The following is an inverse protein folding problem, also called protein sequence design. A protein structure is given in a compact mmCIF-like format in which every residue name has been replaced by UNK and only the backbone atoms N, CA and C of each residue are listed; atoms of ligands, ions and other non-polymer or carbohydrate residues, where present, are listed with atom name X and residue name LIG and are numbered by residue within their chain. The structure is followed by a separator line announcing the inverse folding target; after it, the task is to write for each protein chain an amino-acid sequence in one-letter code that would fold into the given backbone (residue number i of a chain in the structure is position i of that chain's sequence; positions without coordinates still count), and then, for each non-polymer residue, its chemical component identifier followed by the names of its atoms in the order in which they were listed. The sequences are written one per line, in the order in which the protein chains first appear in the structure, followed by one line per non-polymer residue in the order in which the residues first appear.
data_IF_594292797802
#
_entry.id   IF_594292797802
#
_cell.length_a   1.000
_cell.length_b   1.000
_cell.length_c   1.000
_cell.angle_alpha   90.00
_cell.angle_beta   90.00
_cell.angle_gamma   90.00
#
_symmetry.space_group_name_H-M   'P 1'
#
loop_
_entity.id
_entity.type
_entity.pdbx_description
1 polymer ?
#
# COMPACT_ATOMS: atom_id res chain seq x y z
N UNK A 1 -13.47 16.07 7.02
CA UNK A 1 -14.52 14.40 6.72
C UNK A 1 -13.67 13.39 5.60
N UNK A 2 -13.26 12.64 6.31
CA UNK A 2 -12.66 11.65 5.85
C UNK A 2 -13.39 10.61 4.99
N UNK A 3 -13.41 10.76 3.74
CA UNK A 3 -14.23 9.54 2.93
C UNK A 3 -13.96 7.96 2.69
N UNK A 4 -14.54 7.09 3.41
CA UNK A 4 -13.46 6.09 2.58
C UNK A 4 -14.84 4.82 2.67
N UNK A 5 -14.57 4.01 1.60
CA UNK A 5 -15.72 2.94 1.41
C UNK A 5 -14.53 1.68 1.63
N UNK A 6 -15.73 0.22 2.18
CA UNK A 6 -14.93 -1.45 1.96
C UNK A 6 -15.37 -1.48 0.73
N UNK A 7 -14.31 -2.23 -0.29
CA UNK A 7 -14.40 -2.93 -1.29
C UNK A 7 -14.20 -4.06 -1.40
N UNK A 8 -15.08 -5.04 -2.13
CA UNK A 8 -14.36 -6.48 -2.87
C UNK A 8 -13.24 -6.08 -3.72
N UNK A 9 -12.39 -7.01 -3.64
CA UNK A 9 -11.23 -6.77 -4.83
C UNK A 9 -10.59 -8.08 -5.44
N UNK A 10 -10.94 -9.54 -4.64
CA UNK A 10 -11.01 -10.51 -4.98
C UNK A 10 -10.87 -10.79 -6.52
N UNK A 11 -9.91 -10.67 -7.57
CA UNK A 11 -10.49 -9.71 -9.00
C UNK A 11 -10.86 -11.51 -9.55
N UNK A 12 -10.78 -12.82 -9.13
CA UNK A 12 -11.14 -13.96 -9.82
C UNK A 12 -13.08 -14.50 -8.88
N UNK A 13 -13.11 -13.70 -7.75
CA UNK A 13 -14.48 -14.23 -7.17
C UNK A 13 -15.13 -12.72 -7.95
N UNK A 14 -14.62 -11.95 -8.49
CA UNK A 14 -15.34 -10.69 -8.99
C UNK A 14 -15.87 -11.67 -10.20
N UNK A 15 -14.63 -11.60 -10.94
CA UNK A 15 -14.84 -11.92 -12.37
C UNK A 15 -16.20 -13.74 -12.40
N UNK A 16 -15.71 -14.23 -11.81
CA UNK A 16 -16.98 -15.41 -11.70
C UNK A 16 -18.14 -15.00 -10.78
N UNK A 17 -18.45 -13.77 -10.16
CA UNK A 17 -19.61 -13.48 -10.23
C UNK A 17 -20.65 -12.66 -11.03
N UNK A 18 -19.36 -11.55 -11.72
CA UNK A 18 -19.81 -11.12 -12.45
C UNK A 18 -20.27 -11.54 -14.17
N UNK A 19 -19.43 -13.04 -14.30
CA UNK A 19 -19.66 -13.52 -15.43
C UNK A 19 -18.27 -12.77 -16.54
N UNK A 20 -17.51 -12.24 -15.70
CA UNK A 20 -16.73 -10.79 -16.03
C UNK A 20 -15.25 -11.64 -16.49
N UNK A 21 -14.04 -11.19 -17.51
CA UNK A 21 -12.80 -11.49 -17.86
C UNK A 21 -11.77 -10.24 -17.07
N UNK A 22 -11.18 -11.28 -16.29
CA UNK A 22 -9.66 -9.98 -15.40
C UNK A 22 -8.99 -9.93 -17.13
N UNK A 23 -9.11 -8.35 -16.93
CA UNK A 23 -7.57 -7.73 -17.98
C UNK A 23 -6.70 -8.03 -16.70
N UNK A 24 -5.81 -8.87 -16.80
CA UNK A 24 -4.42 -8.84 -16.61
C UNK A 24 -3.33 -8.19 -17.18
N UNK A 25 -3.27 -8.17 -18.72
CA UNK A 25 -2.56 -6.74 -19.37
C UNK A 25 -2.74 -5.24 -18.50
N UNK A 26 -3.94 -4.78 -17.91
CA UNK A 26 -4.37 -3.74 -17.39
C UNK A 26 -3.48 -3.48 -15.62
N UNK A 27 -3.46 -4.71 -15.17
CA UNK A 27 -3.05 -4.96 -14.28
C UNK A 27 -1.73 -5.02 -13.77
N UNK A 28 -1.28 -5.39 -15.25
CA UNK A 28 0.13 -5.71 -14.90
C UNK A 28 0.41 -4.44 -15.03
N UNK A 29 0.27 -3.31 -15.95
CA UNK A 29 0.57 -1.78 -16.25
C UNK A 29 0.49 -1.22 -15.30
N UNK A 30 -0.55 -1.41 -14.56
CA UNK A 30 -1.04 -0.68 -13.12
C UNK A 30 0.55 -0.48 -12.37
N UNK A 31 0.71 -1.77 -12.10
CA UNK A 31 1.98 -1.91 -10.84
C UNK A 31 3.09 -1.70 -11.82
N UNK A 32 3.50 -2.08 -13.01
CA UNK A 32 4.78 -1.69 -13.18
C UNK A 32 4.42 0.08 -13.17
N UNK A 33 3.24 0.92 -13.18
CA UNK A 33 3.53 2.26 -13.88
C UNK A 33 3.49 2.82 -11.97
N UNK A 34 3.24 1.93 -11.45
CA UNK A 34 3.30 2.55 -9.89
C UNK A 34 4.83 2.47 -9.74
N UNK A 35 6.05 1.75 -9.86
CA UNK A 35 6.95 1.69 -9.67
C UNK A 35 7.52 3.46 -10.14
N UNK A 36 6.90 3.87 -10.64
CA UNK A 36 7.41 5.35 -11.19
C UNK A 36 6.57 6.32 -10.60
N UNK A 37 5.22 6.27 -10.32
CA UNK A 37 4.16 7.13 -10.05
C UNK A 37 3.61 6.80 -8.56
N UNK A 38 3.01 7.57 -7.76
CA UNK A 38 2.69 7.92 -6.74
C UNK A 38 1.08 7.09 -6.74
N UNK A 39 1.08 5.85 -7.27
CA UNK A 39 -0.34 5.00 -7.48
C UNK A 39 -0.67 4.51 -6.12
N UNK A 40 -1.94 4.71 -5.55
CA UNK A 40 -2.66 4.51 -4.08
C UNK A 40 -3.34 3.09 -4.48
N UNK A 41 -3.08 2.11 -4.29
CA UNK A 41 -3.35 0.76 -4.17
C UNK A 41 -3.52 0.36 -2.92
N UNK A 42 -4.75 -0.21 -2.61
CA UNK A 42 -4.82 -1.26 -1.06
C UNK A 42 -4.09 -2.55 -1.28
N UNK A 43 -3.66 -3.28 -0.26
CA UNK A 43 -3.02 -4.12 0.35
C UNK A 43 -3.93 -5.42 -0.21
N UNK A 44 -5.69 -5.23 -0.11
CA UNK A 44 -6.54 -6.30 -0.78
C UNK A 44 -6.42 -6.98 -2.02
N UNK A 45 -6.08 -5.56 -2.91
CA UNK A 45 -5.70 -5.50 -4.72
C UNK A 45 -4.67 -6.45 -4.76
N UNK A 46 -3.42 -5.98 -3.80
CA UNK A 46 -2.13 -6.76 -3.96
C UNK A 46 -2.10 -8.04 -3.87
N UNK A 47 -3.32 -8.72 -3.12
CA UNK A 47 -3.26 -9.81 -2.36
C UNK A 47 -3.37 -10.86 -3.26
N UNK A 48 -4.28 -10.62 -4.59
CA UNK A 48 -4.14 -11.50 -5.59
C UNK A 48 -3.14 -11.57 -6.58
N UNK A 49 -2.12 -11.30 -6.42
CA UNK A 49 -0.93 -12.07 -7.01
C UNK A 49 0.19 -12.28 -5.97
N UNK A 50 0.26 -12.83 -5.31
CA UNK A 50 0.79 -13.56 -4.18
C UNK A 50 0.25 -14.71 -3.65
N UNK A 51 -0.65 -15.59 -4.58
CA UNK A 51 -1.03 -16.93 -5.00
C UNK A 51 -0.65 -17.45 -5.67
N UNK A 52 -0.90 -19.02 -5.91
CA UNK A 52 -0.64 -19.72 -7.50
C UNK A 52 -0.96 -18.77 -8.32
N UNK A 53 -0.45 -18.61 -9.58
CA UNK A 53 -0.97 -18.44 -10.77
C UNK A 53 -2.15 -19.16 -11.21
N UNK A 54 -2.92 -18.31 -11.75
CA UNK A 54 -4.35 -18.98 -12.63
C UNK A 54 -3.65 -19.24 -13.98
N UNK A 55 -4.40 -20.03 -14.31
CA UNK A 55 -4.09 -20.95 -15.73
C UNK A 55 -4.92 -20.34 -16.80
N UNK A 56 -5.84 -18.95 -16.27
CA UNK A 56 -6.09 -17.88 -17.13
C UNK A 56 -5.39 -16.43 -17.27
N UNK A 57 -4.19 -16.77 -16.42
CA UNK A 57 -3.26 -15.59 -16.63
C UNK A 57 -2.52 -15.83 -17.70
N UNK A 58 -2.49 -15.14 -19.24
CA UNK A 58 -1.78 -15.61 -20.30
C UNK A 58 -0.21 -15.24 -19.84
N UNK A 59 0.92 -15.64 -20.83
CA UNK A 59 2.07 -15.66 -20.40
C UNK A 59 2.70 -14.83 -18.80
N UNK A 60 2.42 -15.28 -18.19
CA UNK A 60 2.83 -15.08 -16.98
C UNK A 60 2.62 -13.61 -16.17
N UNK A 61 1.68 -12.95 -16.71
CA UNK A 61 1.62 -11.46 -16.86
C UNK A 61 1.24 -11.52 -14.59
N UNK A 62 0.66 -12.34 -14.19
CA UNK A 62 0.66 -12.28 -12.56
C UNK A 62 1.64 -12.38 -12.12
N UNK A 63 2.59 -13.19 -12.50
CA UNK A 63 4.29 -13.48 -11.84
C UNK A 63 4.86 -11.97 -11.90
N UNK A 64 4.67 -11.34 -13.14
CA UNK A 64 5.52 -9.86 -13.77
C UNK A 64 5.03 -8.66 -12.45
N UNK A 65 3.39 -9.10 -12.30
CA UNK A 65 2.93 -8.17 -11.73
C UNK A 65 3.32 -8.54 -9.90
N UNK A 66 3.52 -9.55 -9.49
CA UNK A 66 4.42 -9.66 -8.33
C UNK A 66 5.56 -9.20 -8.08
N UNK A 67 6.43 -9.49 -9.13
CA UNK A 67 7.42 -8.66 -9.58
C UNK A 67 7.82 -7.43 -9.13
N UNK A 68 6.70 -6.64 -9.84
CA UNK A 68 6.78 -5.01 -10.19
C UNK A 68 6.05 -4.54 -8.23
N UNK A 69 5.31 -5.70 -7.58
CA UNK A 69 4.75 -5.18 -6.30
C UNK A 69 5.50 -5.44 -5.41
N UNK A 70 6.77 -6.74 -5.06
CA UNK A 70 7.75 -6.86 -4.35
C UNK A 70 8.58 -5.67 -4.18
N UNK A 71 9.23 -5.06 -5.73
CA UNK A 71 10.34 -4.01 -6.00
C UNK A 71 9.70 -3.18 -5.35
N UNK A 72 7.66 -2.24 -5.28
CA UNK A 72 7.47 -1.28 -4.72
C UNK A 72 7.30 -1.63 -3.36
N UNK A 73 7.37 -2.42 -2.84
CA UNK A 73 7.63 -2.71 -1.26
C UNK A 73 9.17 -2.80 -0.79
N UNK A 74 9.67 -3.26 -1.72
CA UNK A 74 11.38 -2.99 -1.26
C UNK A 74 11.79 -1.47 -0.99
N UNK A 75 11.23 -0.68 -2.44
CA UNK A 75 11.29 1.00 -2.25
C UNK A 75 10.96 1.64 -0.97
N UNK A 76 9.81 1.16 -0.63
CA UNK A 76 8.94 2.23 0.16
C UNK A 76 9.40 1.39 1.29
N UNK A 77 9.87 0.34 1.71
CA UNK A 77 10.72 -0.52 2.83
C UNK A 77 12.07 0.62 3.48
N UNK A 78 12.88 0.92 2.16
CA UNK A 78 13.78 1.10 2.42
C UNK A 78 13.82 3.11 2.58
N UNK A 79 12.38 3.46 2.20
CA UNK A 79 12.47 5.15 2.43
C UNK A 79 11.94 5.20 3.85
N UNK A 80 10.82 4.25 4.44
CA UNK A 80 10.28 4.15 5.80
C UNK A 80 11.53 4.21 7.12
N UNK A 81 12.38 2.60 6.45
CA UNK A 81 13.94 2.83 7.52
C UNK A 81 14.63 3.95 7.49
N UNK A 82 14.87 4.67 5.82
CA UNK A 82 15.62 5.89 6.24
C UNK A 82 14.85 6.91 6.73
N UNK A 83 13.53 7.17 6.77
CA UNK A 83 13.07 8.38 7.85
C UNK A 83 12.99 7.75 9.23
N UNK A 84 12.43 6.73 9.88
CA UNK A 84 12.91 6.06 10.86
C UNK A 84 14.13 6.90 11.53
N UNK A 85 15.08 6.65 11.19
CA UNK A 85 16.62 6.59 11.19
C UNK A 85 16.46 8.33 11.72
N UNK A 86 16.07 9.28 10.85
CA UNK A 86 15.97 10.80 10.82
C UNK A 86 14.75 11.09 11.74
N UNK A 87 13.88 10.70 12.45
CA UNK A 87 13.08 10.82 13.09
C UNK A 87 14.09 10.42 14.75
N UNK A 88 14.42 9.31 14.91
CA UNK A 88 14.72 9.02 15.80
C UNK A 88 16.00 10.24 16.51
N UNK A 89 16.41 10.47 15.51
CA UNK A 89 17.82 11.28 15.40
C UNK A 89 16.80 12.83 16.30
N UNK A 90 16.20 13.12 15.42
CA UNK A 90 14.90 14.19 16.14
C UNK A 90 14.75 14.12 16.72
N UNK A 91 13.90 13.17 17.50
CA UNK A 91 13.64 12.80 19.06
C UNK A 91 14.63 12.81 19.95
N UNK A 92 15.86 12.61 19.89
CA UNK A 92 16.98 12.69 20.86
C UNK A 92 17.54 13.94 20.52
N UNK A 93 17.34 14.60 19.79
CA UNK A 93 18.25 16.25 19.84
C UNK A 93 16.84 17.07 20.29
N UNK A 94 15.52 16.55 20.00
CA UNK A 94 14.79 17.02 20.57
C UNK A 94 14.80 17.13 22.35
N UNK A 95 14.89 15.85 22.60
CA UNK A 95 14.56 15.48 24.24
C UNK A 95 16.02 16.11 24.69
N UNK A 96 17.05 15.93 24.64
CA UNK A 96 18.55 16.64 24.88
C UNK A 96 18.10 18.14 24.57
N UNK A 97 17.58 19.07 24.14
CA UNK A 97 17.06 20.34 24.33
C UNK A 97 16.07 20.80 25.34
N UNK A 98 15.12 19.83 25.45
CA UNK A 98 14.68 19.86 27.10
C UNK A 98 15.33 18.98 28.34
N UNK A 99 15.94 19.03 28.13
CA UNK A 99 17.24 18.62 29.41
C UNK A 99 18.04 20.03 29.81
N UNK A 100 18.04 20.98 28.72
CA UNK A 100 19.22 21.75 29.14
C UNK A 100 18.15 23.25 29.06
N UNK A 101 16.29 23.49 28.38
CA UNK A 101 16.03 23.95 28.67
C UNK A 101 14.60 23.63 28.34
N UNK A 102 13.26 23.69 29.09
CA UNK A 102 12.38 23.26 28.85
C UNK A 102 11.40 24.24 27.95
N UNK A 103 11.31 24.44 26.66
CA UNK A 103 10.60 25.10 25.75
C UNK A 103 9.36 24.72 25.03
N UNK A 104 8.29 24.90 24.34
CA UNK A 104 7.44 24.16 23.56
C UNK A 104 7.62 24.56 22.86
N UNK A 105 8.39 24.37 22.17
CA UNK A 105 9.29 23.99 20.36
C UNK A 105 9.63 22.76 20.70
N UNK A 106 10.94 22.99 21.93
CA UNK A 106 11.81 21.21 21.72
C UNK A 106 10.20 20.47 22.30
N UNK A 107 9.49 20.78 22.92
CA UNK A 107 8.23 19.75 23.04
C UNK A 107 7.52 19.15 21.96
N UNK A 108 6.96 19.54 21.47
CA UNK A 108 6.44 19.93 19.96
C UNK A 108 6.87 19.31 18.99
N UNK A 109 8.51 19.49 18.99
CA UNK A 109 9.43 18.66 17.88
C UNK A 109 9.26 17.20 18.43
N UNK A 110 9.35 17.02 19.42
CA UNK A 110 9.81 15.63 20.18
C UNK A 110 8.23 14.80 19.99
N UNK A 111 7.27 15.31 20.20
CA UNK A 111 5.32 15.08 19.99
C UNK A 111 5.70 14.95 18.51
N UNK A 112 5.75 15.53 17.44
CA UNK A 112 5.33 15.55 16.09
C UNK A 112 6.68 13.85 15.96
N UNK A 113 8.08 14.35 15.89
CA UNK A 113 9.00 12.84 16.15
C UNK A 113 8.37 11.42 16.54
N UNK A 114 7.81 11.86 17.55
CA UNK A 114 7.33 10.33 17.98
C UNK A 114 6.21 9.44 17.47
N UNK A 115 5.56 10.35 16.87
CA UNK A 115 4.21 10.32 15.99
C UNK A 115 4.31 9.96 14.28
N UNK A 116 6.05 10.18 13.94
CA UNK A 116 6.45 10.19 12.51
C UNK A 116 6.86 8.50 12.81
N UNK A 117 7.49 8.42 13.98
CA UNK A 117 7.81 7.22 14.73
C UNK A 117 6.96 6.28 14.30
N UNK A 118 6.02 6.11 14.84
CA UNK A 118 5.32 5.06 15.25
C UNK A 118 4.29 4.78 13.63
N UNK A 119 3.92 5.95 13.29
CA UNK A 119 3.41 6.04 11.87
C UNK A 119 4.24 4.95 11.28
N UNK A 120 5.70 5.67 10.91
CA UNK A 120 6.62 4.18 10.49
C UNK A 120 6.97 3.01 10.74
N UNK A 121 6.86 2.66 11.94
CA UNK A 121 6.95 1.37 12.16
C UNK A 121 5.68 0.61 12.04
N UNK A 122 4.41 1.13 12.07
CA UNK A 122 3.72 0.96 11.84
C UNK A 122 2.53 0.31 10.32
N UNK A 123 3.76 1.13 9.41
CA UNK A 123 3.45 1.31 8.03
C UNK A 123 4.69 0.02 7.36
N UNK A 124 5.51 -0.38 8.79
CA UNK A 124 6.16 -1.48 8.09
C UNK A 124 6.04 -2.56 8.61
N UNK A 125 5.38 -2.55 9.88
CA UNK A 125 4.60 -4.03 10.13
C UNK A 125 3.39 -4.41 9.62
N UNK A 126 3.36 -3.18 9.09
CA UNK A 126 2.06 -3.68 8.32
C UNK A 126 2.63 -4.20 6.72
N UNK A 127 3.46 -3.79 6.28
CA UNK A 127 3.93 -4.39 4.75
C UNK A 127 4.98 -5.73 4.78
N UNK A 128 5.34 -6.26 6.19
CA UNK A 128 5.76 -7.20 6.70
C UNK A 128 4.85 -8.29 6.95
N UNK A 129 3.62 -7.68 7.23
CA UNK A 129 2.44 -8.30 7.81
C UNK A 129 2.28 -9.53 6.22
N UNK A 130 2.01 -11.30 6.82
CA UNK A 130 1.66 -11.79 5.58
C UNK A 130 -0.45 -12.29 6.07
N UNK A 131 -1.14 -12.00 7.10
CA UNK A 131 -2.61 -12.35 7.49
C UNK A 131 -3.34 -10.99 6.84
N UNK A 132 -3.88 -11.28 5.83
CA UNK A 132 -5.29 -10.27 5.24
C UNK A 132 -5.88 -9.80 6.37
N UNK A 133 -6.45 -8.49 6.40
CA UNK A 133 -7.27 -7.76 7.18
C UNK A 133 -8.25 -6.79 7.11
N UNK A 134 -9.57 -6.71 7.43
CA UNK A 134 -10.45 -6.69 6.89
C UNK A 134 -10.30 -4.84 6.63
N UNK A 135 -9.56 -4.11 6.86
CA UNK A 135 -9.23 -2.88 7.07
C UNK A 135 -8.11 -2.26 5.79
N UNK A 136 -7.71 -3.98 5.24
CA UNK A 136 -7.05 -3.49 3.80
C UNK A 136 -7.68 -4.09 2.99
N UNK A 137 -9.02 -4.13 2.93
CA UNK A 137 -10.00 -3.85 1.41
C UNK A 137 -10.80 -1.87 2.09
N UNK A 138 -10.25 -1.66 2.79
CA UNK A 138 -10.98 0.02 2.92
C UNK A 138 -9.98 0.73 1.67
N UNK A 139 -10.76 1.56 0.69
CA UNK A 139 -10.14 2.84 -0.52
C UNK A 139 -10.26 4.22 0.42
N UNK A 140 -9.50 4.79 0.01
CA UNK A 140 -9.85 6.58 0.75
C UNK A 140 -9.50 6.96 -1.23
N UNK A 141 -10.42 8.40 -1.10
CA UNK A 141 -10.33 9.34 -1.97
C UNK A 141 -8.77 8.82 -3.27
N UNK A 142 -8.70 9.02 -4.04
CA UNK A 142 -7.48 9.03 -5.10
C UNK A 142 -7.46 7.23 -5.09
N UNK A 143 -7.85 6.42 -4.78
CA UNK A 143 -7.21 4.88 -4.59
C UNK A 143 -7.73 4.70 -6.24
N UNK A 144 -6.81 3.61 -6.59
CA UNK A 144 -7.23 2.83 -7.34
C UNK A 144 -7.92 1.46 -6.70
N UNK A 145 -9.20 0.90 -7.78
CA UNK A 145 -10.01 -0.26 -7.48
C UNK A 145 -10.00 -0.79 -8.70
N UNK A 146 -10.37 -2.01 -8.28
CA UNK A 146 -11.11 -2.80 -10.08
C UNK A 146 -12.46 -2.05 -9.98
N UNK A 147 -12.33 -2.25 -11.50
CA UNK A 147 -14.39 -2.14 -11.51
C UNK A 147 -14.45 -2.96 -12.72
N UNK A 148 -16.12 -3.42 -12.34
CA UNK A 148 -16.62 -3.91 -13.92
C UNK A 148 -17.11 -3.49 -14.73
N UNK A 149 -16.73 -3.42 -16.20
CA UNK A 149 -17.29 -2.63 -17.11
C UNK A 149 -18.14 -3.38 -18.19
N UNK A 150 -19.25 -3.44 -18.65
CA UNK A 150 -20.03 -3.90 -19.79
C UNK A 150 -20.42 -3.14 -20.79
N UNK A 151 -18.96 -3.88 -22.10
CA UNK A 151 -19.41 -3.59 -23.27
C UNK A 151 -20.14 -4.49 -24.35
N UNK A 152 -20.88 -3.98 -24.72
CA UNK A 152 -21.58 -4.71 -25.40
C UNK A 152 -22.08 -6.09 -24.81
N UNK A 153 -21.93 -7.37 -25.16
CA UNK A 153 -21.97 -8.76 -24.82
C UNK A 153 -20.92 -9.40 -23.69
N UNK A 154 -19.93 -8.56 -23.79
CA UNK A 154 -18.97 -8.81 -22.80
C UNK A 154 -18.42 -7.84 -21.07
N UNK A 155 -18.66 -8.71 -20.29
CA UNK A 155 -18.07 -7.67 -18.66
C UNK A 155 -16.78 -8.32 -18.55
#
# INVERSE_FOLDING_TARGET
MCYSAMVEQQLRSIAKDFGAEVDWPMFEELFRSRLERDIKVNRALEANFFGPASAHSPNGLERLTREHIEAYRARLTGKLESELFKQKKRLADAERSLKVKETQRAREEARIAQNKIDAALNRLSDLKRTEPLERDRRIFPMYYAPVVVGEDDRR
#
